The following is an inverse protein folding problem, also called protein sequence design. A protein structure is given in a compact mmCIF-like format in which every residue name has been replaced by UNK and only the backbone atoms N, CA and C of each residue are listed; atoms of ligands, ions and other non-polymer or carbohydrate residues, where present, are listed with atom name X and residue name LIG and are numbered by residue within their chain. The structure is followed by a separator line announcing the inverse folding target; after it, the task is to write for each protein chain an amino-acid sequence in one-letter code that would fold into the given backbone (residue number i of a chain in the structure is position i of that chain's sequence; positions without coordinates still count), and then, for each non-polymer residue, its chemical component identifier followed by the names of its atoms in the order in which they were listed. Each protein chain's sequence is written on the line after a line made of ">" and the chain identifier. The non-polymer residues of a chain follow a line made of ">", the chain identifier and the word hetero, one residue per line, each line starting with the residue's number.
data_IF_219547367575
#
_entry.id   IF_219547367575
#
_cell.length_a   1.000
_cell.length_b   1.000
_cell.length_c   1.000
_cell.angle_alpha   90.00
_cell.angle_beta   90.00
_cell.angle_gamma   90.00
#
_symmetry.space_group_name_H-M   'P 1'
#
loop_
_entity.id
_entity.type
_entity.pdbx_description
1 polymer ?
#
# COMPACT_ATOMS: atom_id res chain seq x y z
N UNK A 1 -7.58 -24.51 -28.85
CA UNK A 1 -6.88 -24.79 -27.67
C UNK A 1 -6.29 -23.12 -26.72
N UNK A 2 -7.34 -22.90 -26.15
CA UNK A 2 -7.27 -21.39 -25.54
C UNK A 2 -5.87 -21.70 -24.40
N UNK A 3 -5.20 -20.58 -24.24
CA UNK A 3 -4.06 -20.13 -23.88
C UNK A 3 -5.01 -19.55 -22.30
N UNK A 4 -4.62 -20.14 -21.05
CA UNK A 4 -4.98 -20.05 -19.81
C UNK A 4 -4.14 -18.89 -19.41
N UNK A 5 -4.57 -17.71 -19.22
CA UNK A 5 -4.38 -16.45 -19.14
C UNK A 5 -3.74 -16.77 -17.35
N UNK A 6 -3.02 -16.34 -16.85
CA UNK A 6 -2.44 -17.02 -15.26
C UNK A 6 -2.69 -15.97 -14.12
N UNK A 7 -4.04 -15.54 -14.33
CA UNK A 7 -4.30 -14.65 -12.94
C UNK A 7 -3.86 -15.05 -11.32
N UNK A 8 -2.70 -14.81 -11.31
CA UNK A 8 -2.30 -15.06 -9.92
C UNK A 8 -2.71 -14.37 -9.16
N UNK A 9 -3.91 -14.98 -8.42
CA UNK A 9 -4.74 -15.28 -7.21
C UNK A 9 -4.25 -15.24 -6.07
N UNK A 10 -3.69 -13.72 -5.50
CA UNK A 10 -2.86 -12.94 -4.25
C UNK A 10 -3.98 -13.74 -3.56
N UNK A 11 -3.35 -14.93 -2.31
CA UNK A 11 -4.24 -15.38 -1.24
C UNK A 11 -4.88 -14.58 -0.64
N UNK A 12 -5.30 -13.63 -0.51
CA UNK A 12 -6.29 -12.47 0.09
C UNK A 12 -7.46 -12.99 -0.13
N UNK A 13 -8.15 -13.40 1.08
CA UNK A 13 -9.47 -14.48 1.17
C UNK A 13 -10.83 -13.63 1.40
N UNK A 14 -10.63 -12.19 0.87
CA UNK A 14 -11.69 -11.30 1.38
C UNK A 14 -12.86 -11.29 0.12
N UNK A 15 -14.05 -10.43 0.50
CA UNK A 15 -15.09 -10.40 -0.94
C UNK A 15 -14.46 -9.66 -1.74
N UNK A 16 -15.38 -10.28 -2.82
CA UNK A 16 -14.56 -9.61 -4.43
C UNK A 16 -14.47 -8.30 -4.35
N UNK A 17 -15.05 -7.45 -3.70
CA UNK A 17 -15.10 -6.07 -3.42
C UNK A 17 -14.21 -5.45 -2.60
N UNK A 18 -13.27 -6.47 -2.30
CA UNK A 18 -12.10 -5.55 -1.50
C UNK A 18 -10.90 -6.10 -2.08
N UNK A 19 -10.73 -6.55 -3.48
CA UNK A 19 -9.84 -6.70 -4.08
C UNK A 19 -9.58 -6.30 -5.60
N UNK A 20 -10.22 -5.50 -5.83
CA UNK A 20 -10.73 -4.43 -6.98
C UNK A 20 -10.89 -3.31 -6.83
N UNK A 21 -9.64 -2.27 -6.91
CA UNK A 21 -9.55 -0.87 -7.16
C UNK A 21 -9.26 -0.48 -8.29
N UNK A 22 -10.04 0.51 -9.37
CA UNK A 22 -9.24 1.02 -10.70
C UNK A 22 -8.01 1.19 -10.29
N UNK A 23 -7.08 0.75 -10.78
CA UNK A 23 -5.75 0.82 -10.50
C UNK A 23 -4.86 0.10 -9.33
N UNK A 24 -5.44 -0.89 -9.17
CA UNK A 24 -4.97 -1.44 -7.85
C UNK A 24 -4.46 -1.08 -6.70
N UNK A 25 -3.14 -2.08 -5.91
CA UNK A 25 -2.56 -1.61 -4.91
C UNK A 25 -2.14 -0.17 -4.72
N UNK A 26 -1.46 0.38 -5.87
CA UNK A 26 -1.01 1.93 -5.79
C UNK A 26 -2.07 2.78 -5.89
N UNK A 27 -3.16 2.98 -6.31
CA UNK A 27 -4.50 4.15 -6.19
C UNK A 27 -5.15 3.51 -5.47
N UNK A 28 -4.82 2.76 -4.62
CA UNK A 28 -5.55 2.60 -2.98
C UNK A 28 -5.10 3.06 -1.93
N UNK A 29 -3.52 3.21 -2.37
CA UNK A 29 -2.56 3.46 -1.12
C UNK A 29 -2.72 4.91 -1.45
N UNK A 30 -2.32 5.11 -2.67
CA UNK A 30 -2.21 6.72 -3.12
C UNK A 30 -3.34 7.71 -2.32
N UNK A 31 -4.68 6.95 -2.62
CA UNK A 31 -6.04 6.93 -1.81
C UNK A 31 -5.72 7.53 -0.32
N UNK A 32 -4.92 6.44 0.55
CA UNK A 32 -4.96 6.00 1.84
C UNK A 32 -4.15 7.25 2.26
N UNK A 33 -2.94 7.61 1.44
CA UNK A 33 -2.36 8.66 2.54
C UNK A 33 -3.14 10.00 1.92
N UNK A 34 -3.81 10.35 0.98
CA UNK A 34 -4.45 11.69 0.81
C UNK A 34 -5.31 11.93 1.54
N UNK A 35 -6.24 10.85 1.55
CA UNK A 35 -7.29 10.60 2.76
C UNK A 35 -6.51 10.87 4.30
N UNK A 36 -5.31 10.36 4.90
CA UNK A 36 -5.03 10.58 6.17
C UNK A 36 -4.38 11.88 6.39
N UNK A 37 -4.29 12.90 5.59
CA UNK A 37 -3.40 14.45 5.80
C UNK A 37 -5.44 14.74 6.24
N UNK A 38 -6.35 14.63 5.95
CA UNK A 38 -7.61 15.48 6.74
C UNK A 38 -7.81 15.06 8.29
N UNK A 39 -7.40 13.09 8.43
CA UNK A 39 -7.59 13.23 9.89
C UNK A 39 -5.76 12.96 10.46
N UNK A 40 -5.14 14.15 10.13
CA UNK A 40 -3.92 14.04 10.28
C UNK A 40 -3.87 14.34 12.61
N UNK A 41 -4.85 14.45 13.19
CA UNK A 41 -4.82 15.11 14.27
C UNK A 41 -5.18 14.15 15.10
N UNK A 42 -5.53 12.83 14.72
CA UNK A 42 -6.73 11.80 15.33
C UNK A 42 -5.82 10.39 15.38
N UNK A 43 -4.70 10.06 14.45
CA UNK A 43 -3.93 9.12 14.56
C UNK A 43 -2.32 9.55 15.25
N UNK A 44 -1.94 8.62 15.79
CA UNK A 44 0.00 8.97 15.88
C UNK A 44 0.15 8.03 14.75
N UNK A 45 -0.02 7.43 13.63
CA UNK A 45 0.49 6.58 12.87
C UNK A 45 -0.58 6.38 11.94
N UNK A 46 -0.20 6.46 10.79
CA UNK A 46 -0.86 5.17 9.82
C UNK A 46 0.04 4.02 9.06
N UNK A 47 -0.21 3.44 8.90
CA UNK A 47 0.22 2.22 8.31
C UNK A 47 -0.41 1.30 7.35
N UNK A 48 0.36 0.86 6.20
CA UNK A 48 -0.07 0.05 4.95
C UNK A 48 0.75 -1.07 4.95
N UNK A 49 0.67 -2.28 4.98
CA UNK A 49 1.14 -3.59 3.74
C UNK A 49 1.01 -3.13 1.89
N UNK A 50 2.48 -3.06 1.64
CA UNK A 50 2.59 -2.98 0.33
C UNK A 50 3.31 -4.20 -0.18
N UNK A 51 2.98 -5.08 -1.18
CA UNK A 51 3.31 -6.20 -1.94
C UNK A 51 4.81 -5.71 -2.91
N UNK A 52 4.94 -4.70 -3.25
CA UNK A 52 5.81 -4.62 -3.96
C UNK A 52 6.77 -3.58 -4.42
N UNK A 53 8.28 -3.74 -3.53
CA UNK A 53 8.90 -2.63 -3.23
C UNK A 53 9.08 -1.36 -4.71
N UNK A 54 8.88 -1.41 -5.47
CA UNK A 54 8.99 -0.33 -6.42
C UNK A 54 7.95 0.56 -6.29
N UNK A 55 6.79 0.43 -5.79
CA UNK A 55 5.41 1.29 -5.49
C UNK A 55 6.03 2.29 -4.32
N UNK A 56 7.03 1.58 -3.20
CA UNK A 56 7.46 2.86 -2.01
C UNK A 56 8.44 3.94 -2.43
N UNK A 57 8.64 4.20 -3.55
CA UNK A 57 9.09 5.43 -4.16
C UNK A 57 7.99 6.53 -4.51
N UNK A 58 7.19 5.80 -4.93
CA UNK A 58 5.83 6.85 -5.61
C UNK A 58 5.54 7.44 -3.88
N UNK A 59 5.29 6.09 -3.31
CA UNK A 59 4.10 6.76 -2.02
C UNK A 59 5.38 7.83 -0.91
N UNK A 60 6.83 7.56 -0.97
CA UNK A 60 7.58 8.20 -0.07
C UNK A 60 7.14 9.87 -0.81
N UNK A 61 6.94 9.66 -2.10
CA UNK A 61 7.24 11.27 -2.76
C UNK A 61 6.08 11.50 -2.62
N UNK A 62 4.80 11.43 -2.50
CA UNK A 62 3.46 11.91 -1.82
C UNK A 62 3.40 12.21 -0.63
N UNK A 63 3.96 11.22 0.13
CA UNK A 63 4.13 11.73 1.73
C UNK A 63 4.90 12.66 2.13
N UNK A 64 6.17 13.26 0.80
CA UNK A 64 6.81 14.03 1.08
C UNK A 64 6.14 15.25 0.47
N UNK A 65 5.48 15.16 -0.60
CA UNK A 65 4.56 16.67 -1.23
C UNK A 65 3.55 16.73 0.23
N UNK A 66 3.08 15.84 0.83
CA UNK A 66 2.10 16.56 2.06
C UNK A 66 2.88 16.49 3.55
N UNK A 67 3.89 16.84 3.52
CA UNK A 67 5.03 17.29 4.29
C UNK A 67 4.80 16.58 6.08
N UNK A 68 5.00 15.09 5.48
CA UNK A 68 4.27 14.25 6.42
C UNK A 68 5.85 14.07 7.46
N UNK A 69 5.95 14.44 8.92
CA UNK A 69 6.84 14.49 9.60
C UNK A 69 7.84 13.25 9.86
N UNK A 70 7.42 11.92 9.60
CA UNK A 70 7.88 10.87 9.62
C UNK A 70 7.78 9.70 8.87
N UNK A 71 8.10 9.12 8.11
CA UNK A 71 8.03 7.97 7.03
C UNK A 71 9.02 6.63 7.31
N UNK A 72 8.45 5.76 7.81
CA UNK A 72 9.49 4.24 7.62
C UNK A 72 8.97 3.52 6.99
N UNK A 73 9.38 2.43 6.67
CA UNK A 73 9.23 1.06 5.64
C UNK A 73 10.50 0.13 6.46
N UNK A 74 9.76 -1.03 6.37
CA UNK A 74 9.97 -1.77 7.36
C UNK A 74 9.76 -3.21 6.48
N UNK A 75 10.48 -4.02 5.86
CA UNK A 75 10.70 -4.95 4.98
C UNK A 75 10.17 -6.55 6.19
N UNK A 76 9.80 -7.21 5.76
CA UNK A 76 9.23 -8.31 6.05
C UNK A 76 9.27 -9.21 5.71
N UNK A 77 9.76 -10.02 5.60
CA UNK A 77 10.12 -11.22 5.06
C UNK A 77 9.11 -12.99 5.82
N UNK A 78 8.41 -12.86 4.65
CA UNK A 78 7.58 -14.15 5.48
C UNK A 78 8.02 -15.23 3.93
N UNK A 79 8.92 -16.54 4.33
CA UNK A 79 9.19 -17.61 3.41
C UNK A 79 9.54 -16.78 2.07
N UNK A 80 9.33 -16.97 1.00
CA UNK A 80 9.67 -16.77 0.01
C UNK A 80 8.91 -15.69 -0.73
N UNK A 81 8.05 -15.13 0.25
CA UNK A 81 7.52 -13.63 0.39
C UNK A 81 7.96 -12.29 1.08
N UNK A 82 8.38 -11.53 0.01
CA UNK A 82 8.65 -10.32 0.84
C UNK A 82 7.43 -9.34 0.71
N UNK A 83 7.14 -8.21 1.48
CA UNK A 83 6.53 -7.50 1.86
C UNK A 83 7.12 -6.53 2.73
N UNK A 84 6.27 -5.33 2.72
CA UNK A 84 6.72 -4.02 3.27
C UNK A 84 5.57 -3.30 3.90
N UNK A 85 6.08 -2.97 4.92
CA UNK A 85 5.08 -1.96 6.35
C UNK A 85 5.37 -0.58 5.63
N UNK A 86 4.67 -0.14 5.31
CA UNK A 86 5.03 1.57 4.87
C UNK A 86 3.67 2.40 6.00
N UNK A 87 4.85 3.14 7.07
CA UNK A 87 4.36 3.51 7.85
C UNK A 87 4.54 5.20 8.18
N UNK A 88 3.27 6.04 8.33
CA UNK A 88 3.84 7.86 8.09
C UNK A 88 3.19 7.98 9.67
N UNK A 89 3.01 9.41 9.50
CA UNK A 89 2.56 10.35 10.29
C UNK A 89 2.84 12.02 10.41
N UNK A 90 1.38 12.93 10.67
CA UNK A 90 2.19 14.13 10.41
C UNK A 90 2.30 14.94 11.63
#
# INVERSE_FOLDING_TARGET
>A
HPLINENKASNFGGKEAELWCPGGEVAFINKMITESSAVRGQCGWFTTLVSHKEYLSEFKIQLKNLKCKDVRTIEMNHGQKISHILAWRF
#
